data_IF_232891148975
#
_entry.id   IF_232891148975
#
_cell.length_a   1.000
_cell.length_b   1.000
_cell.length_c   1.000
_cell.angle_alpha   90.00
_cell.angle_beta   90.00
_cell.angle_gamma   90.00
#
_symmetry.space_group_name_H-M   'P 1'
#
loop_
_entity.id
_entity.type
_entity.pdbx_description
1 polymer ?
#
# COMPACT_ATOMS: atom_id res chain seq x y z
N UNK A 1 31.43 -17.87 15.01
CA UNK A 1 30.90 -17.77 14.10
C UNK A 1 29.33 -18.67 14.38
N UNK A 2 28.01 -18.80 13.75
CA UNK A 2 27.07 -19.03 13.80
C UNK A 2 26.97 -19.43 12.69
N UNK A 3 27.04 -21.33 12.41
CA UNK A 3 26.58 -21.51 11.27
C UNK A 3 25.34 -21.74 10.90
N UNK A 4 24.88 -20.81 9.97
CA UNK A 4 23.49 -21.18 9.39
C UNK A 4 22.74 -22.45 8.58
N UNK A 5 22.65 -23.15 9.63
CA UNK A 5 22.27 -24.31 8.41
C UNK A 5 20.57 -24.16 8.18
N UNK A 6 20.78 -24.52 6.73
CA UNK A 6 19.99 -24.30 5.95
C UNK A 6 19.46 -25.66 6.03
N UNK A 7 18.07 -25.64 6.80
CA UNK A 7 17.06 -26.87 6.99
C UNK A 7 16.27 -27.30 5.92
N UNK A 8 16.25 -28.08 5.42
CA UNK A 8 14.99 -27.95 4.16
C UNK A 8 13.50 -28.26 5.17
N UNK A 9 12.85 -27.32 5.14
CA UNK A 9 11.54 -27.41 5.85
C UNK A 9 10.57 -28.30 5.24
N UNK A 10 10.93 -29.76 5.45
CA UNK A 10 9.77 -30.75 5.01
C UNK A 10 8.27 -30.42 5.97
N UNK A 11 7.12 -29.53 5.32
CA UNK A 11 6.17 -29.56 6.15
C UNK A 11 5.37 -28.28 5.44
N UNK A 12 3.97 -27.92 6.43
CA UNK A 12 2.93 -26.81 5.82
C UNK A 12 3.38 -25.49 6.15
N UNK A 13 4.75 -25.62 6.98
CA UNK A 13 5.48 -24.19 7.90
C UNK A 13 6.05 -23.47 6.69
N UNK A 14 5.21 -22.42 5.49
CA UNK A 14 5.60 -21.51 4.89
C UNK A 14 5.92 -20.56 5.12
N UNK A 15 6.10 -19.72 6.64
CA UNK A 15 6.57 -18.79 6.64
C UNK A 15 7.48 -19.32 8.16
N UNK A 16 8.87 -19.06 8.35
CA UNK A 16 9.50 -19.10 9.80
C UNK A 16 9.41 -17.42 10.61
N UNK A 17 8.39 -17.26 11.35
CA UNK A 17 7.77 -15.99 11.63
C UNK A 17 9.30 -15.41 12.70
N UNK A 18 9.71 -16.63 13.37
CA UNK A 18 11.15 -16.74 13.74
C UNK A 18 12.22 -15.93 12.80
N UNK A 19 12.29 -16.55 11.52
CA UNK A 19 13.56 -16.08 10.53
C UNK A 19 12.95 -14.88 10.23
N UNK A 20 11.86 -14.51 10.23
CA UNK A 20 11.42 -13.00 9.62
C UNK A 20 11.59 -11.40 10.49
N UNK A 21 11.33 -12.29 11.81
CA UNK A 21 11.49 -11.28 13.01
C UNK A 21 13.16 -11.01 13.18
N UNK A 22 14.17 -12.19 12.95
CA UNK A 22 15.37 -11.85 13.24
C UNK A 22 16.09 -11.00 11.92
N UNK A 23 14.93 -11.10 10.59
CA UNK A 23 15.44 -10.17 9.15
C UNK A 23 14.87 -8.68 9.77
N UNK A 24 14.14 -8.16 10.42
CA UNK A 24 13.83 -7.19 10.91
C UNK A 24 14.71 -6.00 10.57
N UNK A 25 16.17 -6.15 10.79
CA UNK A 25 16.77 -4.75 10.56
C UNK A 25 16.75 -5.00 8.70
N UNK A 26 17.17 -6.10 7.70
CA UNK A 26 16.97 -6.37 6.80
C UNK A 26 15.64 -5.78 5.84
N UNK A 27 14.75 -5.78 6.98
CA UNK A 27 13.29 -5.78 6.43
C UNK A 27 12.96 -4.27 6.44
N UNK A 28 13.87 -3.08 7.46
CA UNK A 28 13.21 -1.54 7.55
C UNK A 28 14.62 -0.88 6.38
N UNK A 29 15.91 -2.16 6.17
CA UNK A 29 17.05 -1.35 4.94
C UNK A 29 16.18 -0.95 3.80
N UNK A 30 15.30 -2.90 3.60
CA UNK A 30 14.57 -2.51 2.16
C UNK A 30 13.57 -1.27 2.25
N UNK A 31 12.51 -1.16 3.51
CA UNK A 31 11.93 -0.04 2.66
C UNK A 31 12.01 1.08 3.20
N UNK A 32 13.17 1.38 3.93
CA UNK A 32 14.14 2.63 3.73
C UNK A 32 14.45 2.91 1.78
N UNK A 33 15.31 1.84 1.35
CA UNK A 33 15.20 1.63 0.71
C UNK A 33 14.37 2.33 -0.61
N UNK A 34 13.20 1.67 -0.15
CA UNK A 34 11.99 1.39 -1.76
C UNK A 34 11.14 3.34 -1.11
N UNK A 35 11.37 3.73 -0.13
CA UNK A 35 10.84 4.85 -0.07
C UNK A 35 11.84 5.68 -0.70
N UNK A 36 13.34 5.69 -0.17
CA UNK A 36 14.06 6.42 -1.04
C UNK A 36 14.34 6.48 -2.88
N UNK A 37 13.98 5.33 -3.20
CA UNK A 37 13.80 5.15 -4.79
C UNK A 37 12.63 6.19 -5.10
N UNK A 38 11.49 5.66 -4.53
CA UNK A 38 10.06 6.10 -4.99
C UNK A 38 10.16 7.69 -5.08
N UNK A 39 10.99 8.60 -3.73
CA UNK A 39 11.05 9.63 -3.68
C UNK A 39 11.86 10.46 -4.88
N UNK A 40 12.76 9.74 -5.03
CA UNK A 40 13.93 9.96 -6.10
C UNK A 40 13.15 9.91 -7.81
N UNK A 41 12.33 9.21 -7.86
CA UNK A 41 11.75 8.84 -9.01
C UNK A 41 10.94 10.05 -9.85
N UNK A 42 10.11 10.83 -8.49
CA UNK A 42 9.48 11.56 -8.87
C UNK A 42 9.88 13.36 -8.55
N UNK A 43 9.68 13.63 -9.84
CA UNK A 43 9.81 15.52 -9.99
C UNK A 43 9.48 16.40 -9.25
N UNK A 44 8.53 16.20 -7.95
CA UNK A 44 8.08 16.87 -6.94
C UNK A 44 8.65 16.62 -5.90
N UNK A 45 9.15 15.34 -5.34
CA UNK A 45 9.45 14.61 -4.04
C UNK A 45 8.53 14.27 -3.19
N UNK A 46 8.24 14.29 -2.40
CA UNK A 46 7.39 14.05 -1.56
C UNK A 46 5.93 14.28 -1.69
N UNK A 47 6.01 15.65 -2.47
CA UNK A 47 4.92 16.35 -2.45
C UNK A 47 3.72 15.89 -3.54
N UNK A 48 4.53 15.22 -4.53
CA UNK A 48 3.94 14.29 -5.74
C UNK A 48 2.67 13.32 -4.71
N UNK A 49 2.50 12.72 -3.54
CA UNK A 49 1.98 11.68 -3.24
C UNK A 49 1.08 12.55 -2.36
N UNK A 50 0.92 13.73 -2.20
CA UNK A 50 -0.62 14.74 -1.70
C UNK A 50 -0.89 15.14 -3.44
N UNK A 51 -0.03 15.78 -4.33
CA UNK A 51 -0.91 16.24 -5.80
C UNK A 51 -1.60 15.11 -6.44
N UNK A 52 -0.93 14.38 -6.56
CA UNK A 52 -1.20 12.97 -7.27
C UNK A 52 -3.09 12.48 -6.36
N UNK A 53 -3.41 12.46 -5.87
CA UNK A 53 -4.41 12.28 -5.21
C UNK A 53 -6.12 13.41 -5.17
N UNK A 54 -5.12 14.51 -5.07
CA UNK A 54 -6.22 15.37 -4.75
C UNK A 54 -6.44 15.94 -6.45
N UNK A 55 -5.60 15.62 -7.25
CA UNK A 55 -5.69 15.97 -9.14
C UNK A 55 -6.70 15.12 -9.78
N UNK A 56 -6.78 14.08 -9.25
CA UNK A 56 -7.29 12.71 -9.31
C UNK A 56 -8.81 12.76 -9.07
N UNK A 57 -9.00 13.21 -7.69
CA UNK A 57 -10.08 13.47 -6.88
C UNK A 57 -10.61 14.38 -7.66
N UNK A 58 -10.07 15.77 -7.95
CA UNK A 58 -10.97 16.79 -8.79
C UNK A 58 -11.74 16.12 -10.07
N UNK A 59 -10.53 15.64 -10.74
CA UNK A 59 -11.15 14.99 -12.20
C UNK A 59 -12.33 13.92 -11.58
N UNK A 60 -12.51 13.12 -10.61
CA UNK A 60 -13.58 12.13 -10.53
C UNK A 60 -14.78 13.19 -10.19
N UNK A 61 -14.45 14.05 -9.67
CA UNK A 61 -15.62 14.73 -9.25
C UNK A 61 -16.33 15.68 -10.32
N UNK A 62 -15.22 16.39 -11.16
CA UNK A 62 -15.81 17.08 -12.40
C UNK A 62 -16.73 16.16 -13.10
N UNK A 63 -16.29 14.73 -13.42
CA UNK A 63 -16.88 13.61 -14.20
C UNK A 63 -17.89 13.27 -13.67
N UNK A 64 -18.16 13.61 -12.08
CA UNK A 64 -19.42 13.15 -10.97
C UNK A 64 -20.17 14.07 -11.43
N UNK A 65 -20.18 15.45 -11.44
CA UNK A 65 -20.83 16.69 -12.01
C UNK A 65 -21.47 17.04 -12.93
N UNK A 66 -20.27 16.12 -14.25
CA UNK A 66 -21.14 16.44 -15.87
C UNK A 66 -22.13 15.73 -15.89
N UNK A 67 -22.53 14.86 -15.03
CA UNK A 67 -24.25 14.18 -16.00
C UNK A 67 -23.67 12.92 -15.91
N UNK A 68 -22.81 12.39 -15.14
CA UNK A 68 -22.34 10.46 -14.90
C UNK A 68 -23.61 10.03 -14.33
N UNK A 69 -24.62 10.60 -13.66
CA UNK A 69 -26.06 9.86 -12.86
C UNK A 69 -25.41 9.00 -11.39
N UNK A 70 -24.18 9.72 -11.27
CA UNK A 70 -23.77 9.31 -9.36
C UNK A 70 -24.60 10.41 -8.94
N UNK A 71 -25.14 10.11 -7.45
CA UNK A 71 -25.83 10.93 -6.52
C UNK A 71 -24.85 10.43 -5.26
N UNK A 72 -24.05 11.91 -4.96
CA UNK A 72 -23.46 11.14 -3.77
C UNK A 72 -23.84 11.26 -2.28
N UNK A 73 -25.26 11.46 -2.55
CA UNK A 73 -25.90 11.39 -1.41
C UNK A 73 -25.81 12.91 -0.16
N UNK A 74 -25.30 14.04 -1.24
CA UNK A 74 -25.95 14.96 0.33
C UNK A 74 -24.00 15.62 0.72
N UNK A 75 -23.00 14.27 0.36
CA UNK A 75 -21.54 14.27 0.71
C UNK A 75 -21.00 15.36 -0.25
N UNK A 76 -20.01 16.10 -0.44
CA UNK A 76 -19.18 16.66 -1.79
C UNK A 76 -18.62 15.32 -2.51
N UNK A 77 -18.44 15.41 -3.64
CA UNK A 77 -17.83 14.79 -4.78
C UNK A 77 -16.67 14.11 -4.75
N UNK A 78 -15.81 15.65 -4.26
CA UNK A 78 -14.43 15.93 -3.85
C UNK A 78 -13.92 14.85 -2.68
N UNK A 79 -14.72 15.09 -1.51
CA UNK A 79 -14.30 14.34 -0.64
C UNK A 79 -14.49 12.81 -0.63
N UNK A 80 -15.78 12.15 -1.15
CA UNK A 80 -16.32 10.86 -1.61
C UNK A 80 -14.93 9.95 -2.55
N UNK A 81 -15.07 10.92 -3.57
CA UNK A 81 -13.60 10.45 -4.65
C UNK A 81 -12.45 10.49 -3.69
N UNK A 82 -11.99 11.03 -2.65
CA UNK A 82 -10.57 11.51 -2.08
C UNK A 82 -10.48 10.28 -0.48
N UNK A 83 -12.04 9.77 -0.40
CA UNK A 83 -12.11 8.44 0.54
C UNK A 83 -11.50 7.23 0.24
N UNK A 84 -12.23 6.83 -1.16
CA UNK A 84 -11.96 5.79 -2.25
C UNK A 84 -10.78 5.74 -3.09
N UNK A 85 -10.34 6.42 -3.38
CA UNK A 85 -8.70 6.85 -3.95
C UNK A 85 -7.96 6.18 -3.05
N UNK A 86 -7.53 6.55 -1.40
CA UNK A 86 -6.24 5.92 -0.16
C UNK A 86 -6.74 4.75 -0.79
N UNK A 87 -7.34 3.31 -0.46
CA UNK A 87 -7.20 2.20 -0.44
C UNK A 87 -7.33 1.62 -1.73
N UNK A 88 -7.58 2.04 -2.94
CA UNK A 88 -7.32 1.98 -4.35
C UNK A 88 -5.90 2.01 -4.83
N UNK A 89 -5.13 3.13 -4.40
CA UNK A 89 -3.68 3.34 -4.68
C UNK A 89 -2.80 2.53 -3.36
N UNK A 90 -3.20 2.06 -2.89
CA UNK A 90 -2.87 1.53 -1.99
C UNK A 90 -2.42 -0.17 -2.63
N UNK A 91 -3.85 -0.69 -3.14
CA UNK A 91 -4.13 -1.80 -3.54
C UNK A 91 -3.03 -1.60 -4.92
N UNK A 92 -3.70 -0.94 -6.10
CA UNK A 92 -2.97 -1.05 -6.80
C UNK A 92 -1.42 -0.87 -7.31
N UNK A 93 -1.21 -0.31 -6.09
CA UNK A 93 0.74 0.04 -6.34
C UNK A 93 1.09 -1.51 -5.44
N UNK A 94 0.71 -1.94 -4.46
CA UNK A 94 1.15 -2.81 -3.48
C UNK A 94 0.79 -4.11 -4.46
N UNK A 95 0.16 -4.33 -4.91
CA UNK A 95 -0.43 -5.50 -5.60
C UNK A 95 0.08 -6.24 -7.16
N UNK A 96 0.66 -4.46 -7.92
CA UNK A 96 1.56 -4.73 -8.88
C UNK A 96 3.28 -4.82 -8.45
N UNK A 97 3.58 -4.03 -7.50
CA UNK A 97 5.04 -3.85 -6.71
C UNK A 97 5.31 -5.63 -6.36
N UNK A 98 4.55 -6.24 -5.58
CA UNK A 98 4.20 -7.49 -4.78
C UNK A 98 4.80 -8.50 -5.77
N UNK A 99 3.59 -8.05 -6.90
CA UNK A 99 3.89 -9.32 -8.28
C UNK A 99 5.25 -9.22 -9.07
N UNK A 100 5.95 -8.26 -9.23
CA UNK A 100 7.16 -8.11 -9.42
C UNK A 100 8.15 -8.34 -8.92
N UNK A 101 7.80 -8.66 -7.83
CA UNK A 101 9.07 -8.80 -6.15
C UNK A 101 10.00 -9.68 -6.36
N UNK A 102 10.10 -10.69 -6.97
CA UNK A 102 11.14 -11.66 -7.42
C UNK A 102 11.76 -11.14 -8.59
N UNK A 103 11.13 -10.83 -9.62
CA UNK A 103 11.85 -10.95 -10.62
C UNK A 103 12.62 -9.30 -10.59
N UNK A 104 12.33 -8.36 -9.77
CA UNK A 104 12.69 -7.32 -9.51
C UNK A 104 13.74 -7.20 -8.95
N UNK A 105 13.90 -7.90 -8.00
CA UNK A 105 14.68 -8.40 -7.23
C UNK A 105 16.03 -9.78 -6.95
N UNK A 106 15.58 -10.06 -8.04
CA UNK A 106 16.82 -11.39 -8.81
C UNK A 106 17.89 -11.29 -8.71
N UNK A 107 18.47 -10.23 -8.81
CA UNK A 107 20.27 -9.99 -8.33
C UNK A 107 20.25 -10.48 -7.26
N UNK A 108 19.53 -9.37 -6.14
CA UNK A 108 19.62 -9.71 -4.71
C UNK A 108 19.48 -11.00 -4.23
N UNK A 109 18.88 -11.81 -4.19
CA UNK A 109 18.62 -13.35 -4.10
C UNK A 109 19.87 -13.82 -3.81
N UNK A 110 20.42 -14.08 -5.60
CA UNK A 110 21.49 -14.34 -5.94
C UNK A 110 22.76 -14.18 -5.01
N UNK A 111 22.46 -12.90 -4.36
CA UNK A 111 24.06 -12.66 -3.65
C UNK A 111 23.48 -12.72 -2.12
N UNK A 112 22.48 -12.52 -1.62
CA UNK A 112 22.89 -12.70 -0.12
C UNK A 112 21.43 -13.78 0.13
N UNK A 113 21.48 -14.62 1.30
CA UNK A 113 20.64 -15.06 1.69
C UNK A 113 19.48 -14.75 3.17
N UNK A 114 18.73 -14.64 2.65
CA UNK A 114 17.38 -14.05 3.57
C UNK A 114 15.83 -14.67 2.92
N UNK A 115 14.93 -14.81 4.14
CA UNK A 115 13.63 -15.13 3.95
C UNK A 115 12.98 -14.36 2.52
N UNK A 116 12.71 -15.36 1.75
CA UNK A 116 12.52 -14.49 0.71
C UNK A 116 10.88 -13.64 0.84
N UNK A 117 9.83 -13.76 2.15
CA UNK A 117 8.78 -13.40 2.13
C UNK A 117 8.97 -11.54 2.73
N UNK A 118 10.37 -11.75 3.21
CA UNK A 118 10.99 -10.51 3.59
C UNK A 118 10.66 -9.63 2.66
N UNK A 119 10.75 -9.52 1.37
CA UNK A 119 10.80 -8.58 0.41
C UNK A 119 8.91 -7.84 0.56
N UNK A 120 8.40 -9.17 -0.49
CA UNK A 120 7.26 -8.56 -0.33
C UNK A 120 6.61 -7.71 0.77
N UNK A 121 7.09 -8.20 2.15
CA UNK A 121 6.66 -7.29 3.54
C UNK A 121 7.39 -6.20 3.54
N UNK A 122 8.52 -6.04 3.24
CA UNK A 122 9.25 -4.55 3.22
C UNK A 122 8.07 -3.74 1.96
N UNK A 123 7.90 -4.09 0.55
CA UNK A 123 7.04 -3.34 -0.09
C UNK A 123 5.84 -3.23 0.34
N UNK A 124 5.22 -3.91 0.98
CA UNK A 124 3.89 -3.82 1.55
C UNK A 124 3.85 -2.58 2.65
N UNK A 125 4.93 -2.92 3.54
CA UNK A 125 5.45 -1.68 4.74
C UNK A 125 5.81 -0.29 4.32
N UNK A 126 6.36 0.03 2.93
CA UNK A 126 7.01 1.10 2.46
C UNK A 126 5.56 1.60 1.39
N UNK A 127 4.76 1.24 1.03
CA UNK A 127 3.35 1.25 0.47
C UNK A 127 2.08 2.24 1.48
N UNK A 128 2.31 1.78 2.87
CA UNK A 128 1.51 2.07 3.86
C UNK A 128 2.08 3.26 4.12
N UNK A 129 3.51 3.85 4.27
CA UNK A 129 3.37 5.82 4.30
C UNK A 129 2.82 6.13 3.18
N UNK A 130 2.52 6.10 2.11
CA UNK A 130 2.18 6.37 0.94
C UNK A 130 0.28 6.85 1.45
N UNK A 131 -0.62 5.48 1.91
CA UNK A 131 -1.58 5.41 2.69
C UNK A 131 -1.83 6.30 3.63
N UNK A 132 -0.84 6.52 4.58
CA UNK A 132 -1.02 7.06 5.51
C UNK A 132 -1.55 8.60 5.23
N UNK A 133 -0.40 8.66 4.23
CA UNK A 133 -0.61 10.38 3.72
C UNK A 133 -1.62 10.64 2.86
N UNK A 134 -2.17 9.81 2.74
CA UNK A 134 -3.46 9.97 1.57
C UNK A 134 -4.51 10.22 2.73
N UNK A 135 -4.59 8.95 3.78
CA UNK A 135 -5.78 8.92 4.73
C UNK A 135 -5.71 10.55 5.54
N UNK A 136 -4.14 10.71 5.73
CA UNK A 136 -4.30 12.07 6.94
C UNK A 136 -4.79 13.36 5.64
N UNK A 137 -4.45 13.26 4.50
CA UNK A 137 -5.00 14.31 3.32
C UNK A 137 -7.06 14.27 4.02
N UNK A 138 -7.58 13.24 3.74
CA UNK A 138 -8.35 12.49 3.62
C UNK A 138 -9.36 13.23 4.82
N UNK A 139 -8.58 12.73 6.32
CA UNK A 139 -8.80 13.59 7.01
C UNK A 139 -9.17 15.05 7.44
N UNK A 140 -7.94 15.89 6.91
CA UNK A 140 -7.36 17.20 6.59
C UNK A 140 -9.16 17.80 5.64
N UNK A 141 -8.67 17.53 4.75
CA UNK A 141 -10.39 17.66 3.85
C UNK A 141 -11.38 17.59 4.57
N UNK A 142 -11.59 16.29 4.76
CA UNK A 142 -13.16 15.55 5.96
C UNK A 142 -12.78 17.46 7.21
N UNK A 143 -12.45 17.52 8.41
CA UNK A 143 -12.48 18.40 8.96
C UNK A 143 -12.75 19.64 8.37
N UNK A 144 -12.12 20.34 7.24
CA UNK A 144 -12.37 21.19 6.54
C UNK A 144 -13.81 21.55 6.21
N UNK A 145 -14.59 20.83 5.71
CA UNK A 145 -16.16 20.62 5.56
C UNK A 145 -16.64 20.89 6.85
N UNK A 146 -16.18 19.89 7.47
CA UNK A 146 -17.10 20.15 8.79
C UNK A 146 -17.25 21.30 9.12
N UNK A 147 -16.14 22.06 9.20
CA UNK A 147 -15.84 23.48 10.20
C UNK A 147 -16.68 24.79 9.06
N UNK A 148 -16.91 24.27 7.82
CA UNK A 148 -17.42 24.99 6.78
C UNK A 148 -19.00 24.77 7.01
N UNK A 149 -19.59 24.03 8.02
CA UNK A 149 -20.73 23.51 7.89
C UNK A 149 -21.75 22.92 6.93
N UNK A 150 -20.89 22.30 6.34
CA UNK A 150 -21.20 20.63 5.63
C UNK A 150 -21.53 19.53 6.66
N UNK A 151 -23.43 19.02 6.48
CA UNK A 151 -23.50 18.30 7.05
C UNK A 151 -22.76 17.04 7.07
N UNK A 152 -21.56 16.63 7.04
CA UNK A 152 -20.76 15.40 7.07
C UNK A 152 -21.45 14.87 8.59
N UNK A 153 -22.14 13.95 8.41
CA UNK A 153 -22.35 13.04 9.72
C UNK A 153 -21.30 11.96 10.16
N UNK A 154 -20.49 11.95 10.68
CA UNK A 154 -19.75 10.84 10.36
C UNK A 154 -20.38 9.67 11.91
N UNK A 155 -20.24 8.20 10.68
CA UNK A 155 -21.03 7.48 11.35
C UNK A 155 -19.94 6.69 12.38
N UNK A 156 -20.59 6.35 13.35
CA UNK A 156 -19.62 5.45 14.53
C UNK A 156 -19.08 4.45 13.47
N UNK A 157 -19.43 4.08 12.29
CA UNK A 157 -18.37 2.98 11.66
C UNK A 157 -16.96 3.31 11.72
N UNK A 158 -16.48 4.25 11.26
CA UNK A 158 -15.41 5.22 11.62
C UNK A 158 -14.37 4.33 12.61
N UNK A 159 -15.06 3.70 13.76
CA UNK A 159 -14.26 2.48 14.46
C UNK A 159 -13.95 1.37 13.71
N UNK A 160 -14.34 0.85 12.38
CA UNK A 160 -14.32 -0.24 11.84
C UNK A 160 -12.59 0.44 10.70
N UNK A 161 -12.33 1.60 10.30
CA UNK A 161 -11.54 1.69 9.62
C UNK A 161 -9.55 1.09 9.47
N UNK A 162 -9.41 0.59 11.25
CA UNK A 162 -7.95 -0.09 11.29
C UNK A 162 -8.27 -1.44 10.72
N UNK A 163 -10.01 -2.37 10.96
CA UNK A 163 -9.98 -3.57 10.69
C UNK A 163 -10.12 -3.18 8.72
N UNK A 164 -10.29 -2.41 8.40
CA UNK A 164 -10.51 -2.69 6.99
C UNK A 164 -9.02 -2.08 5.82
N UNK A 165 -8.42 -1.42 7.07
CA UNK A 165 -7.18 -1.66 6.32
C UNK A 165 -6.15 -2.49 6.84
N UNK A 166 -6.37 -3.33 7.86
CA UNK A 166 -5.59 -5.15 8.15
C UNK A 166 -5.94 -5.73 6.83
N UNK A 167 -7.40 -6.04 6.98
CA UNK A 167 -8.01 -6.37 5.31
C UNK A 167 -7.14 -6.19 4.05
N UNK A 168 -7.10 -4.90 4.02
CA UNK A 168 -6.64 -4.22 2.43
C UNK A 168 -5.47 -4.93 2.90
N UNK A 169 -4.72 -5.04 3.95
CA UNK A 169 -2.82 -5.29 3.40
C UNK A 169 -2.88 -6.65 3.26
N UNK A 170 -3.50 -7.67 4.17
CA UNK A 170 -3.60 -9.48 3.87
C UNK A 170 -4.03 -9.25 2.76
N UNK A 171 -5.55 -9.00 1.92
CA UNK A 171 -5.79 -9.39 0.98
C UNK A 171 -4.30 -8.96 0.04
N UNK A 172 -4.14 -7.93 -0.02
CA UNK A 172 -3.48 -7.03 -1.33
C UNK A 172 -2.00 -7.66 -1.30
N UNK A 173 -1.53 -8.37 -0.23
CA UNK A 173 0.16 -8.91 -0.11
C UNK A 173 -0.43 -10.48 -0.18
N UNK A 174 -1.55 -11.16 -0.09
CA UNK A 174 -1.60 -12.48 -0.51
C UNK A 174 -1.51 -12.75 -2.08
N UNK A 175 -2.78 -11.53 -2.61
CA UNK A 175 -2.74 -11.63 -3.98
C UNK A 175 -1.93 -11.19 -4.73
N UNK A 176 -0.99 -10.66 -4.16
CA UNK A 176 0.09 -9.60 -4.93
C UNK A 176 1.09 -11.28 -4.79
N UNK A 177 1.60 -12.03 -3.61
CA UNK A 177 2.05 -13.00 -3.35
C UNK A 177 1.94 -14.33 -4.78
N UNK A 178 0.28 -14.56 -4.95
CA UNK A 178 0.07 -15.71 -5.82
C UNK A 178 0.51 -15.30 -7.69
N UNK A 179 0.24 -14.05 -7.36
CA UNK A 179 0.78 -13.25 -9.03
C UNK A 179 2.34 -13.32 -8.79
N UNK A 180 3.21 -13.30 -8.03
CA UNK A 180 4.60 -13.54 -7.80
C UNK A 180 4.88 -14.27 -8.41
N UNK A 181 4.32 -16.26 -7.52
CA UNK A 181 4.37 -16.95 -7.67
C UNK A 181 4.14 -17.36 -9.19
N UNK A 182 3.61 -16.93 -10.17
CA UNK A 182 3.16 -17.16 -11.12
C UNK A 182 4.24 -16.43 -12.13
N UNK A 183 4.87 -15.31 -11.95
CA UNK A 183 5.28 -14.56 -13.03
C UNK A 183 6.77 -14.94 -12.47
N UNK A 184 6.73 -15.66 -11.42
CA UNK A 184 8.46 -16.38 -11.18
C UNK A 184 8.52 -18.00 -11.91
N UNK A 185 7.32 -18.06 -12.19
CA UNK A 185 7.43 -19.66 -12.96
C UNK A 185 7.95 -19.12 -14.28
N UNK A 186 7.05 -18.27 -15.29
CA UNK A 186 6.90 -18.16 -16.57
C UNK A 186 7.79 -17.48 -17.17
N UNK A 187 9.41 -16.93 -16.51
CA UNK A 187 10.10 -16.15 -16.74
C UNK A 187 11.42 -16.95 -16.40
#
# INVERSE_FOLDING_TARGET
MRETRIRVHAGWEWIDWRELWQSRDLVMLLVRRDLVTKYAQTILGPLWFVIQPIVMAIVLSVAINSGAGVTTEGVPPFLFNLCSLAPWFYFSQTFASVGATFVNNANLFQKVYFPRSSVPLAVGLSNLVALAIQTSLFLIVLVAYQVSGVSTSPSWRIVLIPVLFIELVVFTLGAGLCVASLAARYR
#
